data_IF_625657440530
#
_entry.id   IF_625657440530
#
_cell.length_a   1.000
_cell.length_b   1.000
_cell.length_c   1.000
_cell.angle_alpha   90.00
_cell.angle_beta   90.00
_cell.angle_gamma   90.00
#
_symmetry.space_group_name_H-M   'P 1'
#
loop_
_entity.id
_entity.type
_entity.pdbx_description
1 polymer ?
#
# COMPACT_ATOMS: atom_id res chain seq x y z
N UNK A 1 2.75 -19.57 -22.18
CA UNK A 1 3.21 -18.06 -21.53
C UNK A 1 4.41 -17.97 -20.83
N UNK A 2 5.49 -17.03 -21.18
CA UNK A 2 6.63 -17.20 -20.44
C UNK A 2 6.61 -15.98 -19.71
N UNK A 3 7.30 -15.99 -18.46
CA UNK A 3 7.75 -15.55 -17.39
C UNK A 3 8.98 -15.14 -17.28
N UNK A 4 9.65 -14.17 -16.93
CA UNK A 4 10.70 -13.47 -16.17
C UNK A 4 10.53 -13.15 -14.62
N UNK A 5 11.41 -14.15 -13.83
CA UNK A 5 11.47 -14.32 -12.30
C UNK A 5 12.87 -13.73 -12.31
N UNK A 6 13.01 -12.16 -11.65
CA UNK A 6 14.14 -11.27 -11.14
C UNK A 6 14.60 -11.73 -9.52
N UNK A 7 15.34 -11.54 -8.78
CA UNK A 7 15.80 -11.80 -7.73
C UNK A 7 15.48 -10.40 -7.41
N UNK A 8 16.94 -10.03 -7.02
CA UNK A 8 16.76 -8.57 -5.88
C UNK A 8 17.43 -7.20 -7.24
N UNK A 9 16.48 -6.52 -7.74
CA UNK A 9 16.74 -5.52 -8.49
C UNK A 9 17.65 -4.11 -8.41
N UNK A 10 18.07 -3.80 -6.86
CA UNK A 10 18.71 -2.61 -6.60
C UNK A 10 18.26 -1.22 -7.28
N UNK A 11 17.27 -1.41 -7.86
CA UNK A 11 16.66 0.15 -8.70
C UNK A 11 17.63 -0.29 -10.30
N UNK A 12 18.13 -0.93 -10.61
CA UNK A 12 18.85 -1.68 -11.95
C UNK A 12 18.14 -1.95 -13.09
N UNK A 13 16.83 -1.57 -13.06
CA UNK A 13 15.26 -1.63 -13.91
C UNK A 13 16.12 -1.71 -15.05
N UNK A 14 16.51 -1.10 -15.74
CA UNK A 14 17.27 -0.59 -16.91
C UNK A 14 17.83 -1.79 -17.49
N UNK A 15 19.11 -2.09 -16.45
CA UNK A 15 19.85 -3.26 -16.81
C UNK A 15 19.02 -4.23 -17.13
N UNK A 16 18.17 -4.69 -15.99
CA UNK A 16 17.04 -5.66 -16.28
C UNK A 16 16.24 -5.91 -17.29
N UNK A 17 15.88 -4.52 -18.10
CA UNK A 17 14.91 -5.00 -19.42
C UNK A 17 16.06 -4.75 -20.27
N UNK A 18 17.30 -4.13 -20.45
CA UNK A 18 17.68 -4.27 -21.55
C UNK A 18 18.52 -5.86 -21.55
N UNK A 19 18.66 -6.69 -20.64
CA UNK A 19 19.09 -8.27 -20.38
C UNK A 19 17.76 -9.47 -20.84
N UNK A 20 16.48 -8.64 -20.29
CA UNK A 20 15.49 -9.95 -21.24
C UNK A 20 15.40 -9.05 -22.50
N UNK A 21 15.37 -8.10 -23.22
CA UNK A 21 15.68 -7.72 -24.42
C UNK A 21 16.40 -8.17 -25.19
N UNK A 22 17.53 -8.58 -24.95
CA UNK A 22 18.57 -9.58 -25.73
C UNK A 22 18.56 -10.90 -25.51
N UNK A 23 17.87 -11.30 -24.60
CA UNK A 23 17.09 -12.83 -24.62
C UNK A 23 15.88 -12.89 -25.44
N UNK A 24 15.16 -12.09 -25.54
CA UNK A 24 13.77 -12.32 -26.53
C UNK A 24 14.12 -12.53 -27.94
N UNK A 25 15.47 -11.49 -28.35
CA UNK A 25 15.66 -11.42 -29.54
C UNK A 25 16.84 -12.45 -29.63
N UNK A 26 18.07 -13.07 -28.84
CA UNK A 26 18.67 -14.25 -29.08
C UNK A 26 17.66 -15.63 -29.42
N UNK A 27 16.85 -16.08 -28.15
CA UNK A 27 16.14 -17.27 -28.12
C UNK A 27 14.72 -17.02 -29.40
N UNK A 28 14.33 -15.74 -29.76
CA UNK A 28 13.50 -15.38 -30.82
C UNK A 28 11.90 -15.95 -29.65
N UNK A 29 11.99 -15.45 -28.34
CA UNK A 29 11.11 -15.52 -27.42
C UNK A 29 10.53 -14.38 -27.34
N UNK A 30 8.92 -14.26 -26.60
CA UNK A 30 8.53 -12.86 -26.50
C UNK A 30 8.37 -13.44 -24.52
N UNK A 31 8.36 -12.63 -23.47
CA UNK A 31 8.64 -12.55 -22.28
C UNK A 31 6.93 -12.03 -22.25
N UNK A 32 6.30 -12.10 -21.51
CA UNK A 32 5.11 -12.32 -21.12
C UNK A 32 4.63 -10.79 -20.08
N UNK A 33 5.51 -11.69 -19.33
CA UNK A 33 5.27 -10.76 -17.59
C UNK A 33 6.71 -10.71 -16.91
N UNK A 34 7.17 -9.69 -16.21
CA UNK A 34 8.33 -9.69 -15.17
C UNK A 34 7.80 -10.41 -13.47
N UNK A 35 8.76 -10.74 -13.03
CA UNK A 35 8.30 -10.43 -11.53
C UNK A 35 9.47 -10.33 -10.41
N UNK A 36 9.73 -9.34 -10.00
CA UNK A 36 10.86 -9.08 -9.48
C UNK A 36 10.44 -9.69 -7.77
N UNK A 37 11.60 -10.56 -6.89
CA UNK A 37 11.02 -10.87 -5.66
C UNK A 37 11.90 -9.72 -4.80
N UNK A 38 12.05 -8.62 -4.73
CA UNK A 38 12.36 -7.49 -3.43
C UNK A 38 13.60 -6.57 -4.05
N UNK A 39 13.65 -6.03 -3.29
CA UNK A 39 14.56 -4.63 -3.29
C UNK A 39 14.92 -3.74 -4.61
N UNK A 40 13.58 -3.45 -5.06
CA UNK A 40 13.01 -2.70 -6.09
C UNK A 40 13.15 -1.47 -6.18
N UNK A 41 13.23 -0.66 -5.31
CA UNK A 41 13.48 0.68 -4.91
C UNK A 41 12.83 1.44 -6.03
N UNK A 42 11.54 1.39 -6.04
CA UNK A 42 10.61 2.72 -6.84
C UNK A 42 10.63 4.10 -6.18
N UNK A 43 11.84 4.74 -6.65
CA UNK A 43 11.91 5.62 -5.54
C UNK A 43 11.16 7.07 -6.81
N UNK A 44 10.74 7.75 -6.20
CA UNK A 44 10.00 8.94 -6.81
C UNK A 44 10.86 10.14 -6.92
N UNK A 45 11.60 10.75 -5.60
CA UNK A 45 12.21 12.09 -5.34
C UNK A 45 13.21 11.94 -3.95
N UNK A 46 13.48 13.22 -4.04
CA UNK A 46 14.41 13.36 -3.03
C UNK A 46 14.17 12.64 -1.77
N UNK A 47 12.89 12.74 -0.93
CA UNK A 47 12.41 12.70 0.27
C UNK A 47 12.31 10.93 0.38
N UNK A 48 11.77 10.00 -0.56
CA UNK A 48 11.50 8.96 -0.76
C UNK A 48 13.14 7.99 -0.93
N UNK A 49 14.22 8.45 -1.25
CA UNK A 49 15.59 8.11 -1.27
C UNK A 49 16.16 8.75 0.74
N UNK A 50 15.85 9.37 1.12
CA UNK A 50 15.87 9.43 2.73
C UNK A 50 15.54 8.97 3.49
N UNK A 51 14.11 7.83 2.91
CA UNK A 51 13.00 7.23 3.62
C UNK A 51 14.52 5.33 3.46
N UNK A 52 14.64 5.01 1.92
CA UNK A 52 15.68 4.43 2.27
C UNK A 52 16.64 3.31 2.93
N UNK A 53 16.49 2.61 3.44
CA UNK A 53 17.85 2.08 4.57
C UNK A 53 19.15 1.90 3.74
N UNK A 54 19.61 2.64 2.67
CA UNK A 54 20.38 2.69 1.98
C UNK A 54 21.58 4.05 2.34
N UNK A 55 22.88 3.74 2.26
CA UNK A 55 23.66 4.87 2.47
C UNK A 55 23.53 5.57 1.23
N UNK A 56 23.68 7.10 1.11
CA UNK A 56 23.90 8.07 0.54
C UNK A 56 24.42 7.55 -0.83
N UNK A 57 25.68 7.11 -1.01
CA UNK A 57 26.62 7.23 -1.73
C UNK A 57 25.95 6.42 -2.63
N UNK A 58 25.06 5.21 -2.66
CA UNK A 58 24.11 4.28 -3.82
C UNK A 58 22.96 4.45 -3.69
N UNK A 59 22.46 6.03 -3.60
CA UNK A 59 21.22 6.31 -4.03
C UNK A 59 21.11 6.75 -5.51
N UNK A 60 20.23 5.88 -5.92
CA UNK A 60 19.37 6.31 -7.07
C UNK A 60 18.36 6.70 -7.45
N UNK A 61 17.66 7.18 -8.91
CA UNK A 61 16.41 7.28 -8.71
C UNK A 61 15.29 6.64 -9.72
N UNK A 62 14.43 6.04 -10.06
CA UNK A 62 13.78 6.13 -10.78
C UNK A 62 13.14 6.35 -11.69
N UNK A 63 13.44 6.18 -13.09
CA UNK A 63 13.30 6.83 -14.18
C UNK A 63 12.16 6.27 -15.07
N UNK A 64 11.10 5.51 -14.58
CA UNK A 64 9.98 5.29 -14.59
C UNK A 64 8.75 5.74 -14.26
N UNK A 65 8.84 6.62 -13.16
CA UNK A 65 8.08 7.38 -12.26
C UNK A 65 7.80 8.52 -12.61
N UNK A 66 9.16 8.76 -13.54
CA UNK A 66 9.09 10.54 -13.92
C UNK A 66 8.55 10.46 -15.54
N UNK A 67 7.95 9.01 -16.15
CA UNK A 67 7.69 9.17 -17.31
C UNK A 67 8.61 9.26 -18.67
N UNK A 68 9.74 9.55 -18.17
CA UNK A 68 11.57 9.30 -19.30
C UNK A 68 11.92 8.25 -20.03
N UNK A 69 10.80 6.82 -18.61
CA UNK A 69 11.26 5.89 -19.57
C UNK A 69 9.22 4.85 -19.53
N UNK A 70 9.11 4.11 -20.07
CA UNK A 70 7.96 3.14 -19.68
C UNK A 70 8.76 1.48 -19.61
N UNK A 71 8.05 0.76 -18.75
CA UNK A 71 8.35 -0.29 -18.78
C UNK A 71 8.01 -1.51 -19.66
N UNK A 72 8.50 -2.11 -20.88
CA UNK A 72 8.44 -2.55 -22.01
C UNK A 72 7.90 -3.91 -21.36
N UNK A 73 7.57 -3.98 -20.62
CA UNK A 73 6.98 -5.50 -19.73
C UNK A 73 6.05 -5.20 -18.46
N UNK A 74 4.93 -6.18 -18.89
CA UNK A 74 4.52 -5.41 -17.47
C UNK A 74 4.73 -6.46 -16.23
N UNK A 75 5.32 -5.37 -15.15
CA UNK A 75 6.05 -5.90 -14.19
C UNK A 75 5.19 -5.59 -12.54
N UNK A 76 5.48 -6.76 -12.24
CA UNK A 76 5.18 -7.16 -10.97
C UNK A 76 6.01 -6.99 -9.86
N UNK A 77 6.17 -6.47 -8.60
CA UNK A 77 7.40 -6.66 -7.29
C UNK A 77 6.17 -6.80 -6.31
N UNK A 78 7.40 -7.38 -5.31
CA UNK A 78 6.91 -7.30 -3.65
C UNK A 78 8.37 -6.33 -3.17
N UNK A 79 7.95 -5.89 -1.84
CA UNK A 79 8.78 -4.75 -1.00
C UNK A 79 10.12 -5.88 -0.61
N UNK A 80 11.42 -5.36 -0.90
CA UNK A 80 12.33 -5.50 -0.10
C UNK A 80 12.82 -5.01 1.26
N UNK A 81 14.05 -4.98 1.96
CA UNK A 81 14.92 -4.13 2.62
C UNK A 81 15.31 -2.71 2.46
N UNK A 82 15.64 -2.45 1.03
CA UNK A 82 15.60 -1.16 0.37
C UNK A 82 14.96 -0.87 -0.42
N UNK A 83 13.93 -0.27 0.11
CA UNK A 83 12.83 0.28 -0.67
C UNK A 83 11.99 1.84 -0.27
N UNK A 84 11.82 2.46 -1.24
CA UNK A 84 11.37 3.64 -0.83
C UNK A 84 9.98 3.38 0.00
N UNK A 85 10.08 2.81 1.40
CA UNK A 85 9.03 2.54 2.05
C UNK A 85 7.82 3.78 2.66
N UNK A 86 8.19 4.98 2.33
CA UNK A 86 7.22 5.91 2.69
C UNK A 86 6.46 5.99 1.46
N UNK A 87 6.77 5.92 0.12
CA UNK A 87 5.74 5.41 -0.37
C UNK A 87 4.94 4.22 -0.66
N UNK A 88 5.75 3.09 -0.30
CA UNK A 88 5.09 1.77 -0.85
C UNK A 88 3.73 1.87 0.65
N UNK A 89 4.31 2.56 1.64
CA UNK A 89 3.20 3.23 2.57
C UNK A 89 1.70 3.70 2.53
N UNK A 90 2.21 4.22 1.05
CA UNK A 90 0.52 4.73 0.32
C UNK A 90 -0.05 3.37 -0.39
N UNK A 91 0.48 2.88 -0.70
CA UNK A 91 -0.01 1.45 -0.96
C UNK A 91 -0.12 -0.07 -0.43
N UNK A 92 -0.34 0.15 0.83
CA UNK A 92 -0.60 -1.00 1.45
C UNK A 92 -1.27 -2.35 1.00
N UNK A 93 -2.48 -2.24 0.53
CA UNK A 93 -3.45 -3.51 -0.90
C UNK A 93 -2.57 -3.45 -2.02
N UNK A 94 -1.47 -3.07 -2.29
CA UNK A 94 -0.93 -3.16 -3.26
C UNK A 94 -1.34 -1.63 -4.84
N UNK A 95 -1.08 -1.71 -5.69
CA UNK A 95 -1.23 -0.50 -6.78
C UNK A 95 -0.19 -0.31 -7.67
N UNK A 96 -0.35 0.69 -9.02
CA UNK A 96 0.80 0.68 -9.50
C UNK A 96 1.61 2.32 -9.38
N UNK A 97 3.01 2.02 -9.48
CA UNK A 97 3.96 2.80 -9.31
C UNK A 97 4.28 3.49 -10.50
N UNK A 98 4.43 2.70 -11.57
CA UNK A 98 4.32 3.71 -12.71
C UNK A 98 3.81 2.75 -13.78
N UNK A 99 3.53 3.55 -15.11
CA UNK A 99 3.11 2.75 -15.91
C UNK A 99 3.66 1.13 -16.55
N UNK A 100 3.03 0.52 -16.41
CA UNK A 100 3.47 -1.00 -16.26
C UNK A 100 4.64 -1.73 -15.34
N UNK A 101 4.10 -1.01 -14.49
CA UNK A 101 4.52 -1.17 -12.88
C UNK A 101 3.99 -1.84 -11.70
N UNK A 102 3.69 -2.70 -10.93
CA UNK A 102 2.23 -2.79 -10.07
C UNK A 102 3.57 -3.49 -8.87
N UNK A 103 2.82 -2.55 -7.61
CA UNK A 103 3.41 -3.26 -6.63
C UNK A 103 2.44 -4.37 -6.00
N UNK A 104 2.60 -5.13 -5.01
CA UNK A 104 1.90 -5.93 -5.58
C UNK A 104 1.06 -5.63 -3.19
N UNK A 105 1.44 -4.95 -2.60
CA UNK A 105 1.16 -4.58 -1.52
C UNK A 105 2.08 -5.56 -0.41
N UNK A 106 2.17 -5.06 0.76
CA UNK A 106 2.48 -5.88 2.40
C UNK A 106 2.17 -7.05 2.04
N UNK A 107 0.88 -7.89 1.71
CA UNK A 107 0.71 -8.88 1.26
C UNK A 107 -0.70 -8.89 0.26
N UNK A 108 -0.42 -9.37 -0.85
CA UNK A 108 -0.96 -9.50 -1.74
C UNK A 108 -1.49 -10.91 -2.19
N UNK A 109 -2.74 -10.75 -2.83
CA UNK A 109 -3.08 -12.22 -4.28
C UNK A 109 -3.63 -11.25 -5.20
N UNK A 110 -3.19 -11.32 -6.61
CA UNK A 110 -3.84 -11.15 -7.80
C UNK A 110 -3.82 -12.20 -8.69
N UNK A 111 -4.39 -11.47 -9.84
CA UNK A 111 -4.58 -12.91 -11.54
C UNK A 111 -3.45 -12.46 -11.80
N UNK A 112 -3.27 -12.84 -12.97
CA UNK A 112 -2.22 -12.45 -14.67
C UNK A 112 -3.36 -13.22 -15.70
N UNK A 113 -4.06 -13.52 -16.09
CA UNK A 113 -4.86 -14.29 -16.94
C UNK A 113 -5.54 -15.09 -15.83
N UNK A 114 -5.56 -16.58 -16.14
CA UNK A 114 -5.31 -17.41 -15.03
C UNK A 114 -3.90 -18.16 -14.30
N UNK A 115 -2.82 -16.99 -13.97
CA UNK A 115 -2.14 -17.51 -12.97
C UNK A 115 -2.50 -16.77 -11.65
N UNK A 116 -2.42 -17.81 -10.92
CA UNK A 116 -2.82 -17.08 -9.41
C UNK A 116 -1.49 -16.76 -8.48
N UNK A 117 -1.15 -15.26 -8.57
CA UNK A 117 0.09 -14.81 -7.95
C UNK A 117 0.01 -14.09 -6.31
N UNK A 118 0.33 -14.88 -5.33
CA UNK A 118 0.76 -14.37 -3.94
C UNK A 118 1.98 -13.94 -3.45
N UNK A 119 2.47 -12.20 -2.95
CA UNK A 119 3.24 -11.55 -2.81
C UNK A 119 3.09 -11.13 -1.44
N UNK A 120 4.40 -11.28 -0.50
CA UNK A 120 4.33 -10.78 0.81
C UNK A 120 5.79 -9.90 1.13
N UNK A 121 5.74 -9.15 1.80
CA UNK A 121 6.70 -8.60 2.02
C UNK A 121 7.32 -9.07 3.70
N UNK A 122 8.58 -9.82 2.94
CA UNK A 122 8.76 -10.65 4.45
C UNK A 122 9.90 -9.97 5.45
N UNK A 123 10.66 -8.85 5.56
CA UNK A 123 11.86 -7.48 5.61
C UNK A 123 12.04 -7.86 7.26
N UNK A 124 11.07 -8.42 8.31
CA UNK A 124 11.37 -8.25 9.48
C UNK A 124 12.06 -8.65 10.26
N UNK A 125 12.34 -10.34 9.70
CA UNK A 125 13.31 -11.34 10.37
C UNK A 125 14.48 -11.20 10.01
N UNK A 126 15.58 -10.52 10.91
CA UNK A 126 17.11 -11.35 10.42
C UNK A 126 17.56 -12.60 10.58
N UNK A 127 16.81 -13.16 10.32
CA UNK A 127 17.13 -15.14 10.58
C UNK A 127 17.29 -15.49 9.23
N UNK A 128 18.14 -16.61 9.01
CA UNK A 128 17.70 -17.69 7.98
C UNK A 128 16.63 -18.01 7.57
N UNK A 129 16.13 -17.53 6.51
CA UNK A 129 14.32 -17.80 6.61
C UNK A 129 13.69 -17.66 7.40
N UNK A 130 12.13 -17.72 7.19
CA UNK A 130 10.85 -17.19 7.29
C UNK A 130 9.91 -18.04 8.13
N UNK A 131 9.59 -18.39 8.92
CA UNK A 131 8.81 -18.98 9.99
C UNK A 131 7.55 -18.56 9.37
N UNK A 132 6.76 -17.72 9.23
CA UNK A 132 5.24 -17.53 8.81
C UNK A 132 5.75 -17.68 6.98
N UNK A 133 6.46 -17.46 6.51
CA UNK A 133 6.77 -17.86 5.27
C UNK A 133 6.56 -19.60 4.77
N UNK A 134 7.93 -20.80 5.52
CA UNK A 134 7.40 -21.94 6.04
C UNK A 134 6.54 -22.46 5.80
N UNK A 135 5.26 -21.67 7.07
CA UNK A 135 4.05 -22.43 7.48
C UNK A 135 3.10 -21.81 6.47
N UNK A 136 2.94 -20.71 5.45
CA UNK A 136 2.57 -20.53 4.36
C UNK A 136 3.02 -21.48 3.32
N UNK A 137 4.01 -22.01 2.71
CA UNK A 137 4.70 -22.57 1.93
C UNK A 137 3.86 -24.07 2.22
N UNK A 138 3.71 -24.50 3.23
CA UNK A 138 3.19 -25.73 3.90
C UNK A 138 1.69 -25.76 3.94
N UNK A 139 1.07 -24.77 4.20
CA UNK A 139 -0.57 -24.52 4.14
C UNK A 139 -1.39 -23.86 2.58
N UNK A 140 -0.09 -23.74 1.88
CA UNK A 140 -0.79 -23.36 0.45
C UNK A 140 -0.20 -24.25 -0.29
N UNK A 141 0.66 -24.93 -0.22
CA UNK A 141 1.42 -25.65 -1.49
C UNK A 141 1.37 -25.42 -2.71
N UNK A 142 1.81 -24.49 -3.04
CA UNK A 142 2.46 -23.66 -4.32
C UNK A 142 2.91 -24.46 -5.55
N UNK A 143 2.93 -24.20 -6.50
CA UNK A 143 3.55 -25.06 -7.31
C UNK A 143 4.59 -24.47 -7.55
N UNK A 144 5.10 -23.43 -7.88
CA UNK A 144 5.89 -23.08 -7.82
C UNK A 144 6.58 -21.74 -6.27
N UNK A 145 7.54 -21.54 -5.57
CA UNK A 145 7.68 -20.91 -4.68
C UNK A 145 9.11 -19.88 -4.70
N UNK A 146 9.17 -18.53 -5.42
CA UNK A 146 10.54 -17.62 -5.61
C UNK A 146 10.54 -16.95 -4.47
N UNK A 147 11.69 -16.66 -4.27
CA UNK A 147 12.82 -15.64 -3.17
C UNK A 147 13.94 -14.68 -3.26
N UNK A 148 14.24 -14.21 -2.90
CA UNK A 148 15.12 -13.09 -3.28
C UNK A 148 15.98 -12.91 -1.46
N UNK A 149 16.53 -11.76 -1.66
CA UNK A 149 17.33 -11.38 -0.46
C UNK A 149 19.09 -12.12 -0.07
N UNK A 150 19.33 -13.17 -0.17
CA UNK A 150 19.97 -13.93 -0.19
C UNK A 150 21.41 -14.19 -0.69
N UNK A 151 21.18 -13.42 -1.95
CA UNK A 151 21.87 -12.97 -3.30
C UNK A 151 22.58 -14.13 -3.54
N UNK A 152 21.85 -15.28 -3.51
CA UNK A 152 22.60 -16.79 -4.14
C UNK A 152 21.77 -17.65 -4.90
N UNK A 153 21.72 -18.19 -5.62
CA UNK A 153 20.81 -19.11 -6.69
C UNK A 153 20.67 -20.30 -5.35
N UNK A 154 19.01 -20.87 -5.30
CA UNK A 154 19.15 -22.02 -4.36
C UNK A 154 17.93 -22.63 -4.95
N UNK A 155 17.90 -23.55 -5.99
CA UNK A 155 16.51 -24.50 -5.99
C UNK A 155 16.41 -25.99 -5.67
N UNK A 156 15.38 -26.09 -5.11
CA UNK A 156 14.59 -26.88 -4.46
C UNK A 156 13.24 -27.49 -4.71
N UNK A 157 13.00 -28.78 -4.22
CA UNK A 157 11.36 -29.63 -4.14
C UNK A 157 11.39 -29.56 -2.83
N UNK A 158 10.41 -28.84 -2.32
CA UNK A 158 9.63 -29.29 -1.22
C UNK A 158 8.57 -29.47 -1.07
N UNK A 159 8.89 -31.33 -0.48
CA UNK A 159 7.09 -32.48 -0.88
C UNK A 159 6.65 -32.28 0.66
N UNK A 160 5.32 -31.93 -0.21
CA UNK A 160 4.26 -32.06 0.80
C UNK A 160 3.78 -32.82 1.64
N UNK A 161 2.79 -33.49 2.67
CA UNK A 161 3.08 -34.64 3.50
C UNK A 161 1.43 -35.41 1.81
N UNK A 162 0.94 -34.61 1.44
CA UNK A 162 0.03 -35.22 0.47
C UNK A 162 0.07 -35.73 -0.93
N UNK A 163 1.57 -35.45 -0.91
CA UNK A 163 2.51 -36.17 -2.23
C UNK A 163 2.27 -35.18 -3.14
N UNK A 164 2.35 -33.94 -3.08
CA UNK A 164 2.75 -32.44 -4.11
C UNK A 164 3.83 -31.95 -3.68
N UNK A 165 4.05 -31.36 -4.62
CA UNK A 165 5.62 -30.33 -4.72
C UNK A 165 5.72 -29.25 -4.81
N UNK A 166 6.20 -28.30 -4.14
CA UNK A 166 6.67 -26.82 -4.71
C UNK A 166 7.48 -27.03 -4.82
N UNK A 167 8.25 -26.32 -6.23
CA UNK A 167 9.46 -26.08 -6.87
C UNK A 167 9.56 -24.74 -6.27
N UNK A 168 10.93 -24.40 -5.21
CA UNK A 168 11.43 -22.99 -4.60
C UNK A 168 12.50 -23.12 -5.58
N UNK A 169 12.97 -21.59 -5.57
CA UNK A 169 13.57 -21.30 -6.51
C UNK A 169 14.24 -19.41 -5.47
N UNK A 170 15.32 -19.78 -4.71
CA UNK A 170 16.02 -18.33 -4.55
C UNK A 170 17.05 -17.81 -5.64
N UNK A 171 17.37 -16.63 -5.89
CA UNK A 171 17.02 -15.56 -6.77
C UNK A 171 18.54 -14.82 -6.11
N UNK A 172 19.69 -15.01 -7.41
CA UNK A 172 20.69 -13.83 -6.60
C UNK A 172 20.16 -11.85 -7.87
N UNK A 173 21.11 -11.16 -6.96
CA UNK A 173 20.38 -9.79 -6.88
C UNK A 173 21.38 -9.56 -8.69
N UNK A 174 20.68 -8.74 -9.50
CA UNK A 174 21.28 -8.20 -10.60
C UNK A 174 22.55 -7.77 -10.90
N UNK A 175 23.21 -8.32 -10.80
CA UNK A 175 24.94 -7.87 -10.94
C UNK A 175 25.53 -8.43 -12.09
N UNK A 176 26.64 -8.22 -12.81
CA UNK A 176 27.40 -8.56 -13.62
C UNK A 176 27.86 -10.35 -13.64
N UNK A 177 27.57 -11.13 -14.48
CA UNK A 177 27.81 -13.07 -14.36
C UNK A 177 27.04 -13.17 -13.11
N UNK A 178 25.99 -12.74 -12.22
CA UNK A 178 25.38 -13.18 -11.61
C UNK A 178 24.09 -14.12 -12.12
N UNK A 179 23.42 -15.23 -11.28
CA UNK A 179 22.00 -15.83 -12.11
C UNK A 179 21.06 -15.37 -11.21
N UNK A 180 20.49 -14.35 -11.31
CA UNK A 180 19.50 -12.72 -10.72
C UNK A 180 18.42 -13.48 -11.72
N UNK A 181 17.89 -13.13 -13.38
CA UNK A 181 17.28 -13.48 -13.94
C UNK A 181 17.02 -15.18 -14.07
N UNK A 182 15.92 -15.39 -13.95
CA UNK A 182 15.55 -17.04 -14.85
C UNK A 182 13.83 -16.89 -15.59
N UNK A 183 14.01 -17.44 -16.64
CA UNK A 183 12.57 -17.71 -17.45
C UNK A 183 11.85 -18.92 -16.96
N UNK A 184 10.89 -18.65 -17.05
CA UNK A 184 9.96 -19.81 -17.32
C UNK A 184 8.97 -19.87 -18.34
N UNK A 185 8.66 -20.96 -18.75
CA UNK A 185 7.84 -21.27 -19.58
C UNK A 185 6.77 -21.89 -19.25
N UNK A 186 5.58 -21.77 -18.78
CA UNK A 186 4.29 -21.66 -18.74
C UNK A 186 3.76 -22.89 -19.84
N UNK A 187 2.66 -24.10 -19.67
CA UNK A 187 1.97 -24.55 -20.84
C UNK A 187 1.41 -23.49 -21.72
N UNK A 188 0.63 -23.78 -22.88
CA UNK A 188 0.08 -23.45 -23.79
C UNK A 188 -1.49 -23.02 -23.61
N UNK A 189 -1.57 -23.89 -22.56
CA UNK A 189 -3.33 -23.76 -21.67
C UNK A 189 -3.43 -23.00 -21.15
N UNK A 190 -2.94 -21.62 -21.41
CA UNK A 190 -3.45 -19.96 -21.02
C UNK A 190 -4.38 -19.14 -21.81
N UNK A 191 -5.53 -19.71 -21.86
CA UNK A 191 -6.48 -19.55 -22.43
C UNK A 191 -7.26 -18.13 -21.08
N UNK A 192 -6.28 -17.11 -20.77
CA UNK A 192 -6.28 -16.27 -19.89
C UNK A 192 -5.68 -14.72 -20.72
N UNK A 193 -7.04 -13.44 -20.76
CA UNK A 193 -6.52 -12.23 -21.06
C UNK A 193 -5.36 -11.58 -20.23
N UNK A 194 -4.22 -11.23 -21.07
CA UNK A 194 -3.30 -10.91 -20.28
C UNK A 194 -3.30 -9.60 -19.38
N UNK A 195 -4.48 -9.48 -18.56
CA UNK A 195 -4.78 -8.77 -17.97
C UNK A 195 -4.43 -8.96 -16.38
N UNK A 196 -4.38 -7.81 -15.33
CA UNK A 196 -4.17 -8.37 -13.62
C UNK A 196 -5.39 -7.86 -13.40
N UNK A 197 -5.95 -8.37 -12.66
CA UNK A 197 -7.63 -8.64 -11.46
C UNK A 197 -7.10 -9.14 -10.11
N UNK A 198 -7.55 -8.22 -9.61
CA UNK A 198 -7.67 -8.67 -7.97
C UNK A 198 -8.29 -10.37 -7.48
N UNK A 199 -8.02 -10.68 -6.91
CA UNK A 199 -8.29 -11.80 -6.36
C UNK A 199 -9.41 -12.13 -4.90
N UNK A 200 -10.15 -12.67 -5.74
CA UNK A 200 -11.72 -12.75 -5.08
C UNK A 200 -11.81 -13.30 -3.41
N UNK A 201 -10.77 -13.78 -3.18
CA UNK A 201 -10.68 -14.20 -1.74
C UNK A 201 -10.19 -13.69 -1.01
N UNK A 202 -8.86 -12.95 -1.64
CA UNK A 202 -7.62 -12.11 -0.77
C UNK A 202 -8.49 -10.71 -0.65
N UNK A 203 -9.64 -10.31 -1.45
CA UNK A 203 -10.78 -9.20 -1.41
C UNK A 203 -11.52 -9.76 -0.20
N UNK A 204 -11.91 -10.99 0.30
CA UNK A 204 -12.65 -10.74 1.37
C UNK A 204 -12.03 -11.24 2.32
N UNK A 205 -10.90 -11.77 2.21
CA UNK A 205 -9.62 -11.85 3.79
C UNK A 205 -9.55 -10.15 4.30
N UNK A 206 -9.71 -9.60 3.39
CA UNK A 206 -9.06 -8.04 3.57
C UNK A 206 -10.59 -7.56 4.24
N UNK A 207 -11.66 -7.52 3.40
CA UNK A 207 -12.75 -7.31 3.98
C UNK A 207 -13.05 -7.70 5.39
N UNK A 208 -12.74 -9.16 5.85
CA UNK A 208 -12.80 -10.19 6.78
C UNK A 208 -12.33 -9.66 8.30
N UNK A 209 -11.10 -8.99 7.92
CA UNK A 209 -10.10 -8.84 8.50
C UNK A 209 -9.77 -7.32 8.74
N UNK A 210 -10.77 -6.14 8.30
CA UNK A 210 -10.56 -5.25 8.36
C UNK A 210 -10.55 -4.90 9.63
N UNK A 211 -11.77 -5.13 10.73
CA UNK A 211 -12.09 -5.02 12.38
C UNK A 211 -10.56 -5.44 12.66
N UNK A 212 -9.55 -5.98 12.31
CA UNK A 212 -8.30 -6.40 12.74
C UNK A 212 -7.52 -5.06 12.97
N UNK A 213 -7.58 -4.10 12.09
CA UNK A 213 -6.39 -3.11 11.18
C UNK A 213 -5.92 -2.43 12.92
N UNK A 214 -5.00 -2.43 13.60
CA UNK A 214 -4.25 -1.90 14.57
C UNK A 214 -3.40 -0.95 13.88
N UNK A 215 -3.09 0.60 14.34
CA UNK A 215 -2.44 1.09 13.71
C UNK A 215 -1.97 1.44 14.90
N UNK A 216 -1.50 0.86 16.15
CA UNK A 216 -0.98 1.24 17.57
C UNK A 216 0.51 0.75 17.03
N UNK A 217 1.20 1.45 17.90
CA UNK A 217 3.08 0.68 17.57
C UNK A 217 3.11 0.35 19.48
N UNK A 218 2.11 -1.31 19.44
CA UNK A 218 2.45 -1.93 20.32
C UNK A 218 2.10 -3.34 19.91
N UNK A 219 2.66 -4.68 20.24
CA UNK A 219 2.20 -5.52 20.01
C UNK A 219 0.47 -5.83 20.24
N UNK A 220 -0.19 -6.31 18.99
CA UNK A 220 -1.44 -6.66 19.04
C UNK A 220 -1.79 -8.00 18.58
N UNK A 221 -1.75 -8.85 20.18
CA UNK A 221 -2.59 -10.54 19.66
C UNK A 221 -3.82 -10.04 18.80
N UNK A 222 -3.33 -11.40 17.88
CA UNK A 222 -4.53 -11.73 16.69
C UNK A 222 -5.72 -12.83 17.36
N UNK A 223 -6.88 -13.04 17.28
CA UNK A 223 -7.14 -13.89 17.29
C UNK A 223 -7.11 -15.59 17.10
N UNK A 224 -6.72 -16.58 17.73
CA UNK A 224 -6.29 -17.59 17.11
C UNK A 224 -6.97 -19.02 18.16
N UNK A 225 -6.38 -19.89 17.91
CA UNK A 225 -7.29 -21.36 17.98
C UNK A 225 -7.16 -21.61 19.72
N UNK A 226 -8.34 -21.90 19.97
CA UNK A 226 -9.04 -21.47 21.14
C UNK A 226 -9.38 -20.52 22.00
N UNK A 227 -9.15 -19.13 21.21
CA UNK A 227 -10.39 -18.02 21.90
C UNK A 227 -11.64 -18.10 21.43
N UNK A 228 -12.63 -17.19 21.89
CA UNK A 228 -14.09 -17.30 21.25
C UNK A 228 -14.29 -16.70 20.25
N UNK A 229 -13.14 -15.80 19.41
CA UNK A 229 -13.53 -15.26 18.41
C UNK A 229 -13.18 -16.14 16.72
N UNK A 230 -13.45 -15.50 16.08
CA UNK A 230 -13.39 -16.31 14.84
C UNK A 230 -11.66 -15.75 14.64
N UNK A 231 -11.14 -16.95 14.00
CA UNK A 231 -9.90 -16.87 14.06
C UNK A 231 -9.18 -17.21 12.44
N UNK A 232 -9.92 -18.37 11.91
CA UNK A 232 -10.35 -18.63 10.81
C UNK A 232 -10.73 -17.62 9.49
N UNK A 233 -10.25 -17.10 8.74
CA UNK A 233 -10.59 -16.20 8.09
C UNK A 233 -10.73 -16.71 6.61
N UNK A 234 -10.59 -17.99 6.43
CA UNK A 234 -10.35 -18.45 5.04
C UNK A 234 -11.93 -18.46 4.45
N UNK A 235 -12.05 -17.77 3.17
CA UNK A 235 -13.33 -17.19 2.97
C UNK A 235 -14.27 -18.05 2.39
N UNK A 236 -15.71 -18.27 2.82
CA UNK A 236 -16.93 -19.04 1.99
C UNK A 236 -17.01 -18.49 0.61
N UNK A 237 -18.06 -19.15 -0.03
CA UNK A 237 -18.07 -18.67 -1.37
C UNK A 237 -19.38 -17.77 -1.12
N UNK A 238 -20.05 -17.22 -0.13
CA UNK A 238 -20.92 -16.59 -0.13
C UNK A 238 -20.28 -14.70 0.24
N UNK A 239 -19.08 -15.17 0.75
CA UNK A 239 -17.67 -13.65 1.47
C UNK A 239 -17.60 -13.75 0.11
N UNK A 240 -17.10 -14.27 -0.48
CA UNK A 240 -16.50 -14.27 -1.68
C UNK A 240 -17.58 -13.41 -3.55
N UNK A 241 -18.80 -14.00 -3.14
CA UNK A 241 -19.47 -13.69 -4.28
C UNK A 241 -19.89 -11.94 -3.57
N UNK A 242 -20.78 -11.55 -2.12
CA UNK A 242 -20.72 -10.75 -1.84
C UNK A 242 -19.16 -9.27 -2.03
N UNK A 243 -18.38 -10.05 -2.14
CA UNK A 243 -17.16 -9.38 -2.59
C UNK A 243 -17.09 -9.01 -4.43
N UNK A 244 -17.35 -10.12 -4.78
CA UNK A 244 -17.56 -9.61 -6.20
C UNK A 244 -18.53 -9.06 -6.95
N UNK A 245 -19.89 -8.73 -5.93
CA UNK A 245 -20.95 -7.71 -6.01
C UNK A 245 -20.72 -6.49 -6.17
N UNK A 246 -19.69 -6.34 -4.43
CA UNK A 246 -19.27 -5.13 -4.62
C UNK A 246 -17.89 -4.46 -5.73
N UNK A 247 -17.47 -5.18 -5.85
CA UNK A 247 -16.10 -4.63 -7.13
C UNK A 247 -16.75 -4.62 -8.47
N UNK A 248 -17.84 -5.20 -8.70
CA UNK A 248 -18.21 -5.71 -10.03
C UNK A 248 -17.36 -5.42 -11.49
N UNK A 249 -16.16 -5.20 -11.24
CA UNK A 249 -15.40 -5.38 -12.07
C UNK A 249 -13.99 -5.17 -10.96
N UNK A 250 -13.35 -6.78 -11.33
CA UNK A 250 -12.26 -7.58 -10.52
C UNK A 250 -10.62 -6.64 -11.81
N UNK A 251 -10.96 -5.78 -12.82
CA UNK A 251 -9.65 -5.55 -13.87
C UNK A 251 -9.05 -4.54 -12.74
N UNK A 252 -7.73 -4.74 -12.69
CA UNK A 252 -6.47 -3.90 -12.60
C UNK A 252 -6.10 -2.99 -14.26
N UNK A 253 -6.12 -1.92 -14.12
CA UNK A 253 -6.07 -0.79 -14.98
C UNK A 253 -4.86 -0.02 -14.71
N UNK A 254 -4.14 0.07 -15.90
CA UNK A 254 -3.11 0.40 -15.72
C UNK A 254 -3.22 2.56 -16.13
N UNK A 255 -4.69 2.69 -16.65
CA UNK A 255 -5.01 3.81 -16.71
C UNK A 255 -5.11 4.25 -14.57
N UNK A 256 -5.45 3.37 -14.50
CA UNK A 256 -5.24 3.96 -12.28
C UNK A 256 -4.08 4.54 -12.23
N UNK A 257 -3.02 4.28 -12.51
CA UNK A 257 -2.03 5.00 -12.03
C UNK A 257 -1.85 6.32 -11.88
N UNK A 258 -1.63 7.00 -10.91
CA UNK A 258 -1.71 8.47 -10.73
C UNK A 258 -0.54 8.87 -9.78
N UNK A 259 -0.02 9.83 -10.31
CA UNK A 259 1.78 10.91 -9.36
C UNK A 259 1.13 11.35 -8.31
N UNK A 260 1.24 10.68 -7.07
CA UNK A 260 1.25 11.43 -5.93
C UNK A 260 2.12 12.61 -5.65
N UNK A 261 3.47 12.42 -5.82
CA UNK A 261 4.48 13.55 -5.48
C UNK A 261 5.16 13.91 -6.50
N UNK A 262 5.78 14.89 -6.42
CA UNK A 262 6.62 15.31 -7.32
C UNK A 262 7.89 14.76 -7.40
N UNK A 263 8.00 14.64 -8.96
CA UNK A 263 9.65 14.12 -9.46
C UNK A 263 10.74 14.31 -8.99
N UNK A 264 11.74 13.61 -8.77
CA UNK A 264 12.81 14.06 -8.61
C UNK A 264 13.74 15.51 -9.40
N UNK A 265 14.14 16.25 -8.58
CA UNK A 265 14.39 17.50 -9.04
C UNK A 265 16.23 17.53 -8.81
N UNK A 266 16.94 17.57 -8.87
CA UNK A 266 18.51 17.70 -8.27
C UNK A 266 18.79 19.04 -7.64
N UNK A 267 18.00 20.19 -8.13
CA UNK A 267 18.13 21.48 -7.95
C UNK A 267 17.21 21.96 -6.57
N UNK A 268 16.43 20.81 -6.18
CA UNK A 268 15.14 20.79 -5.05
C UNK A 268 15.99 21.79 -4.07
N UNK A 269 15.53 22.16 -3.32
CA UNK A 269 16.96 23.18 -1.86
C UNK A 269 15.96 21.93 -0.64
N UNK A 270 16.43 21.33 0.24
CA UNK A 270 16.56 20.70 0.90
C UNK A 270 15.05 21.41 2.35
N UNK A 271 14.25 20.53 1.87
CA UNK A 271 12.74 20.88 2.67
C UNK A 271 12.99 19.87 3.89
N UNK A 272 12.17 19.98 4.84
CA UNK A 272 11.60 18.87 5.97
C UNK A 272 10.85 17.59 5.00
N UNK A 273 10.34 16.69 5.65
CA UNK A 273 9.99 15.55 4.76
C UNK A 273 8.61 16.11 4.41
N UNK A 274 8.18 15.82 3.37
CA UNK A 274 6.69 15.58 2.73
C UNK A 274 5.84 15.16 3.76
N UNK A 275 4.27 15.86 3.75
CA UNK A 275 3.75 15.16 4.64
C UNK A 275 2.98 14.25 3.85
N UNK A 276 2.34 12.81 4.62
CA UNK A 276 1.47 11.73 4.21
C UNK A 276 0.83 12.42 3.04
N UNK A 277 0.60 11.46 2.01
CA UNK A 277 -0.51 11.66 0.81
C UNK A 277 -1.24 10.72 0.83
N UNK A 278 -2.82 10.46 0.27
CA UNK A 278 -3.39 9.79 0.33
C UNK A 278 -3.18 9.12 -1.60
N UNK A 279 -3.33 8.07 -1.80
CA UNK A 279 -3.29 7.26 -3.15
C UNK A 279 -4.63 7.18 -3.46
N UNK A 280 -4.88 7.76 -4.51
CA UNK A 280 -6.03 7.58 -4.96
C UNK A 280 -6.57 6.07 -5.39
N UNK A 281 -5.57 5.16 -5.66
CA UNK A 281 -5.39 3.46 -5.98
C UNK A 281 -6.22 2.71 -4.66
N UNK A 282 -5.56 3.19 -3.28
CA UNK A 282 -5.51 2.68 -2.33
C UNK A 282 -6.78 2.99 -1.68
N UNK A 283 -7.16 4.95 -1.82
CA UNK A 283 -8.66 5.13 -1.51
C UNK A 283 -9.89 4.47 -2.41
N UNK A 284 -9.39 4.29 -3.56
CA UNK A 284 -10.68 3.99 -4.17
C UNK A 284 -11.05 2.27 -3.99
N UNK A 285 -9.99 1.58 -4.06
CA UNK A 285 -10.01 -0.01 -3.18
C UNK A 285 -11.12 0.07 -1.83
N UNK A 286 -10.24 0.93 -1.18
CA UNK A 286 -10.52 0.82 0.33
C UNK A 286 -12.36 1.52 0.18
N UNK A 287 -13.01 2.11 -0.81
CA UNK A 287 -13.87 2.86 -0.94
C UNK A 287 -14.87 2.07 -1.06
N UNK A 288 -14.67 1.02 -2.13
CA UNK A 288 -15.76 -0.23 -3.31
C UNK A 288 -15.60 -1.04 -2.16
N UNK A 289 -14.38 -1.55 -1.55
CA UNK A 289 -14.73 -2.78 -0.71
C UNK A 289 -15.20 -2.80 1.09
N UNK A 290 -15.68 -1.21 1.26
CA UNK A 290 -15.85 -1.15 2.17
C UNK A 290 -15.01 -0.62 3.92
N UNK A 291 -13.54 -1.13 3.40
CA UNK A 291 -12.54 -1.07 4.50
C UNK A 291 -11.82 0.13 5.20
N UNK A 292 -11.37 0.60 5.87
CA UNK A 292 -10.63 1.41 6.22
C UNK A 292 -8.95 1.52 5.94
N UNK A 293 -8.80 2.47 5.25
CA UNK A 293 -7.22 3.15 4.94
C UNK A 293 -6.54 2.93 6.01
N UNK A 294 -5.34 1.83 6.22
CA UNK A 294 -4.32 1.98 7.38
C UNK A 294 -3.69 3.12 7.40
N UNK A 295 -3.32 4.34 6.64
CA UNK A 295 -2.94 5.26 6.63
C UNK A 295 -3.73 6.36 6.93
N UNK A 296 -4.97 6.72 6.59
CA UNK A 296 -5.78 7.53 7.04
C UNK A 296 -6.12 7.50 8.66
N UNK A 297 -6.30 6.24 9.29
CA UNK A 297 -6.66 5.12 10.13
C UNK A 297 -4.92 5.62 11.54
N UNK A 298 -4.01 5.51 10.96
CA UNK A 298 -3.03 6.57 11.53
C UNK A 298 -2.82 7.81 11.83
N UNK A 299 -3.26 8.49 10.73
CA UNK A 299 -3.13 10.26 10.89
C UNK A 299 -4.46 10.81 11.79
N UNK A 300 -5.83 10.03 11.31
CA UNK A 300 -6.38 10.22 12.30
C UNK A 300 -6.22 10.36 14.14
N UNK A 301 -5.19 8.99 14.05
CA UNK A 301 -4.87 8.91 15.93
C UNK A 301 -4.21 9.94 15.76
N UNK A 302 -3.15 10.16 15.19
CA UNK A 302 -2.09 10.89 15.63
C UNK A 302 -2.56 12.78 15.19
N UNK A 303 -3.52 13.06 15.20
CA UNK A 303 -4.17 14.34 15.05
C UNK A 303 -3.45 15.09 13.83
N UNK A 304 -3.20 14.66 13.13
CA UNK A 304 -2.16 14.98 11.88
C UNK A 304 -3.13 14.86 10.53
N UNK A 305 -3.43 15.54 9.44
CA UNK A 305 -4.28 15.84 8.40
C UNK A 305 -3.28 15.05 6.83
N UNK A 306 -4.17 14.77 5.75
CA UNK A 306 -3.88 14.34 5.02
C UNK A 306 -3.53 15.66 4.09
N UNK A 307 -2.50 15.21 2.81
CA UNK A 307 -2.67 16.59 1.77
C UNK A 307 -3.59 15.22 0.66
N UNK A 308 -4.81 16.26 0.13
CA UNK A 308 -5.24 15.27 -0.68
C UNK A 308 -4.61 15.94 -2.26
N UNK A 309 -4.45 15.10 -3.62
CA UNK A 309 -3.70 14.89 -4.40
C UNK A 309 -4.63 16.04 -5.28
N UNK A 310 -3.81 17.37 -5.09
CA UNK A 310 -4.38 18.19 -6.38
C UNK A 310 -4.08 17.86 -7.62
N UNK A 311 -5.19 17.61 -8.85
CA UNK A 311 -5.32 17.22 -10.20
C UNK A 311 -4.55 18.54 -11.09
N UNK A 312 -3.59 18.82 -10.96
CA UNK A 312 -2.97 19.83 -11.99
C UNK A 312 -2.42 19.29 -13.17
N UNK A 313 -4.16 19.32 -13.77
CA UNK A 313 -4.04 18.48 -15.29
C UNK A 313 -4.21 20.10 -16.42
N UNK A 314 -2.70 20.88 -16.13
CA UNK A 314 -1.95 21.35 -17.00
C UNK A 314 -0.77 21.01 -17.60
N UNK A 315 -0.80 20.08 -18.92
CA UNK A 315 -0.03 19.99 -19.85
C UNK A 315 0.71 21.15 -20.42
N UNK A 316 1.64 21.98 -19.60
CA UNK A 316 1.83 23.39 -20.29
C UNK A 316 2.92 22.94 -21.04
N UNK A 317 2.58 22.97 -22.09
CA UNK A 317 3.33 22.71 -23.37
C UNK A 317 3.67 24.19 -23.95
N UNK A 318 5.63 24.45 -23.85
CA UNK A 318 5.86 25.34 -24.76
C UNK A 318 5.51 26.47 -25.54
N UNK A 319 5.65 27.59 -25.34
CA UNK A 319 5.47 28.89 -26.09
C UNK A 319 6.77 29.58 -25.60
N UNK A 320 8.13 30.04 -25.95
CA UNK A 320 8.85 31.19 -25.85
C UNK A 320 8.71 32.60 -27.10
N UNK A 321 7.70 33.38 -26.56
CA UNK A 321 7.90 34.95 -27.73
C UNK A 321 8.00 35.71 -26.46
N UNK A 322 9.09 36.49 -26.76
CA UNK A 322 9.32 37.52 -26.16
C UNK A 322 8.99 39.15 -26.84
N UNK A 323 8.53 39.99 -25.66
CA UNK A 323 9.06 41.32 -25.87
C UNK A 323 8.79 41.74 -24.86
N UNK A 324 9.48 42.57 -23.70
CA UNK A 324 9.59 44.02 -23.40
C UNK A 324 8.71 44.80 -22.61
N UNK A 325 9.58 46.00 -22.06
CA UNK A 325 8.99 46.95 -20.95
C UNK A 325 8.22 47.01 -19.60
N UNK A 326 8.33 47.47 -18.56
CA UNK A 326 8.83 48.03 -17.75
C UNK A 326 7.44 47.93 -16.77
N UNK A 327 7.77 48.47 -15.49
CA UNK A 327 6.82 48.65 -14.72
C UNK A 327 6.51 50.00 -13.77
N UNK A 328 4.73 49.52 -13.86
CA UNK A 328 4.07 50.85 -13.37
C UNK A 328 3.54 50.65 -11.69
N UNK A 329 3.78 51.06 -10.73
CA UNK A 329 3.25 50.77 -9.32
C UNK A 329 2.26 52.32 -8.87
N UNK A 330 1.65 51.73 -8.13
CA UNK A 330 -0.11 52.59 -7.75
C UNK A 330 -1.61 52.00 -8.61
N UNK A 331 -2.35 52.49 -7.74
CA UNK A 331 -2.38 52.64 -6.37
C UNK A 331 -3.74 52.02 -5.57
N UNK A 332 -3.65 51.82 -4.50
CA UNK A 332 -4.88 51.05 -3.38
C UNK A 332 -6.49 51.67 -3.33
N UNK A 333 -7.11 51.00 -3.50
CA UNK A 333 -8.45 51.50 -2.85
C UNK A 333 -9.39 50.09 -1.94
N UNK A 334 -9.17 49.94 -0.91
CA UNK A 334 -9.77 48.99 0.20
C UNK A 334 -10.68 49.27 1.34
N UNK A 335 -12.17 49.58 0.94
CA UNK A 335 -13.39 49.89 1.76
C UNK A 335 -13.18 49.59 2.84
N UNK A 336 -13.10 50.14 4.18
CA UNK A 336 -12.82 49.65 5.61
C UNK A 336 -14.69 48.70 5.70
N UNK A 337 -14.96 47.85 6.25
CA UNK A 337 -16.47 47.59 7.28
C UNK A 337 -16.88 48.33 8.09
N UNK A 338 -18.40 48.87 8.45
CA UNK A 338 -18.50 49.68 9.36
C UNK A 338 -18.66 49.33 10.74
N UNK A 339 -18.63 50.31 11.22
CA UNK A 339 -18.60 50.20 12.61
C UNK A 339 -19.88 50.84 13.17
N UNK A 340 -20.81 50.76 14.28
CA UNK A 340 -21.39 51.12 15.16
C UNK A 340 -21.02 51.13 16.81
N UNK A 341 -21.42 52.17 17.68
CA UNK A 341 -20.56 52.35 19.09
C UNK A 341 -22.05 52.17 19.62
N UNK A 342 -22.03 51.95 21.29
CA UNK A 342 -21.51 52.39 22.40
C UNK A 342 -22.01 52.22 23.61
N UNK A 343 -21.65 52.04 24.90
CA UNK A 343 -20.27 52.59 25.50
C UNK A 343 -20.44 52.19 27.09
N UNK A 344 -19.96 51.89 28.01
CA UNK A 344 -18.68 52.98 28.65
C UNK A 344 -17.66 51.54 29.53
N UNK A 345 -16.91 51.78 29.75
CA UNK A 345 -15.62 52.68 29.79
C UNK A 345 -14.76 52.49 31.13
N UNK A 346 -13.69 53.18 31.60
CA UNK A 346 -12.90 52.87 32.58
C UNK A 346 -12.01 52.55 33.01
N UNK A 347 -10.56 52.05 33.93
CA UNK A 347 -10.08 53.45 33.58
C UNK A 347 -8.03 52.56 34.03
N UNK A 348 -7.55 53.88 33.81
CA UNK A 348 -6.12 53.27 34.32
C UNK A 348 -5.46 52.23 33.57
N UNK A 349 -3.75 52.22 33.20
CA UNK A 349 -2.63 52.56 33.83
C UNK A 349 -1.96 52.26 34.66
N UNK A 350 -0.53 51.71 34.40
CA UNK A 350 0.40 52.15 34.12
C UNK A 350 1.96 50.97 33.45
N UNK A 351 2.73 51.90 32.71
CA UNK A 351 4.09 51.51 32.56
C UNK A 351 5.02 50.60 34.03
N UNK A 352 5.47 49.89 33.67
CA UNK A 352 6.62 49.59 33.04
C UNK A 352 7.73 48.24 33.48
N UNK A 353 8.81 48.56 32.37
CA UNK A 353 10.50 47.81 32.49
C UNK A 353 10.63 47.00 32.50
N UNK A 354 11.97 46.72 31.64
CA UNK A 354 12.57 45.74 31.54
C UNK A 354 13.67 45.20 32.10
N UNK A 355 14.31 44.17 32.18
CA UNK A 355 15.85 43.56 32.25
C UNK A 355 15.97 42.28 31.98
N UNK A 356 17.37 42.36 31.31
CA UNK A 356 17.92 40.89 31.07
C UNK A 356 19.28 40.57 32.21
N UNK A 357 18.93 39.24 32.98
CA UNK A 357 20.30 38.78 32.98
C UNK A 357 20.73 37.09 32.83
N UNK A 358 22.05 36.85 32.45
CA UNK A 358 22.31 35.30 32.43
C UNK A 358 22.68 34.51 33.66
N UNK A 359 22.81 33.76 33.48
CA UNK A 359 23.79 32.44 34.21
C UNK A 359 23.70 31.38 34.64
N UNK A 360 23.87 30.10 34.48
CA UNK A 360 24.69 29.41 35.26
C UNK A 360 23.95 28.41 36.56
N UNK A 361 24.10 27.71 36.80
CA UNK A 361 24.76 26.05 36.65
C UNK A 361 24.17 24.96 37.52
N UNK A 362 24.40 23.81 36.81
CA UNK A 362 24.56 22.36 37.48
C UNK A 362 24.29 22.40 38.96
N UNK A 363 23.26 21.61 40.03
CA UNK A 363 23.71 20.49 40.15
C UNK A 363 22.08 19.83 40.97
N UNK A 364 22.34 18.36 41.26
CA UNK A 364 20.98 17.77 41.01
C UNK A 364 20.97 18.01 43.22
N UNK A 365 19.45 17.95 43.28
CA UNK A 365 19.16 17.22 44.67
C UNK A 365 17.24 16.08 43.93
N UNK A 366 16.94 15.59 45.19
CA UNK A 366 16.03 14.81 44.68
C UNK A 366 14.73 15.36 45.72
N UNK A 367 13.58 15.65 45.41
CA UNK A 367 12.67 15.62 46.55
C UNK A 367 11.10 15.19 45.65
N UNK A 368 10.76 14.88 46.63
CA UNK A 368 9.22 14.13 45.79
C UNK A 368 8.61 15.28 46.94
N UNK A 369 7.44 16.08 45.61
CA UNK A 369 6.05 16.75 46.54
C UNK A 369 4.50 16.73 45.66
N UNK A 370 3.79 16.37 46.32
CA UNK A 370 2.52 16.09 45.34
C UNK A 370 1.99 17.63 44.90
N UNK A 371 1.47 17.71 43.84
CA UNK A 371 0.74 19.45 43.73
C UNK A 371 -0.23 18.90 42.67
N UNK A 372 -1.25 18.84 43.33
CA UNK A 372 -2.37 19.10 42.36
C UNK A 372 -2.33 20.10 40.71
N UNK A 373 -3.27 19.85 39.91
CA UNK A 373 -2.64 20.89 38.71
C UNK A 373 -4.21 20.48 37.55
N UNK A 374 -5.11 21.61 37.75
CA UNK A 374 -6.62 21.67 36.85
C UNK A 374 -6.49 21.39 35.57
N UNK A 375 -6.83 20.44 34.40
CA UNK A 375 -6.72 20.24 33.73
C UNK A 375 -7.93 21.08 32.69
N UNK A 376 -7.41 22.16 31.52
CA UNK A 376 -8.42 22.85 30.92
C UNK A 376 -9.05 21.86 30.31
N UNK A 377 -10.46 22.39 29.84
CA UNK A 377 -11.46 21.80 29.16
C UNK A 377 -11.28 21.36 27.86
N UNK A 378 -11.57 20.17 27.31
CA UNK A 378 -11.34 19.19 26.13
C UNK A 378 -11.84 20.28 25.37
N UNK A 379 -10.87 20.37 24.14
CA UNK A 379 -11.89 20.90 22.42
C UNK A 379 -12.25 19.66 22.38
N UNK A 380 -13.09 19.84 21.59
CA UNK A 380 -14.25 18.68 21.06
C UNK A 380 -13.59 18.08 19.93
N UNK A 381 -12.93 16.64 20.34
CA UNK A 381 -12.72 15.87 19.44
C UNK A 381 -13.51 15.43 18.35
N UNK A 382 -13.78 15.86 17.47
CA UNK A 382 -14.28 14.87 16.02
C UNK A 382 -13.78 13.22 16.05
N UNK A 383 -15.02 12.25 16.78
CA UNK A 383 -14.82 11.28 16.82
C UNK A 383 -15.07 10.42 15.26
N UNK A 384 -13.97 9.71 15.10
CA UNK A 384 -13.20 9.15 13.88
C UNK A 384 -14.38 8.07 13.99
N UNK A 385 -15.60 7.83 13.13
CA UNK A 385 -16.21 6.32 13.33
C UNK A 385 -15.63 5.77 12.53
N UNK A 386 -15.06 4.70 12.45
CA UNK A 386 -14.73 3.77 11.60
C UNK A 386 -15.44 3.32 10.52
N UNK A 387 -15.27 2.79 9.34
CA UNK A 387 -16.15 1.90 8.92
C UNK A 387 -16.53 0.79 9.26
N UNK A 388 -18.81 0.24 8.95
CA UNK A 388 -18.47 -1.41 9.53
C UNK A 388 -18.44 -1.61 10.80
N UNK A 389 -18.28 -0.60 12.13
CA UNK A 389 -17.85 -0.53 13.48
C UNK A 389 -19.23 -1.14 14.52
N UNK A 390 -20.40 -0.75 12.99
CA UNK A 390 -21.72 -1.26 14.02
C UNK A 390 -21.72 -2.54 13.54
N UNK A 391 -21.23 -3.81 12.40
CA UNK A 391 -21.40 -4.95 12.42
C UNK A 391 -20.83 -6.00 13.25
N UNK A 392 -19.50 -5.30 14.15
CA UNK A 392 -19.15 -5.92 15.51
C UNK A 392 -19.36 -5.53 16.59
N UNK A 393 -20.51 -4.76 16.63
CA UNK A 393 -21.17 -4.59 18.45
C UNK A 393 -22.05 -5.37 18.16
N UNK A 394 -21.93 -6.54 19.20
CA UNK A 394 -22.59 -7.51 19.85
C UNK A 394 -23.97 -6.63 20.51
N UNK A 395 -25.25 -7.21 20.53
CA UNK A 395 -26.80 -6.74 20.43
C UNK A 395 -27.05 -7.03 21.92
N UNK A 396 -26.36 -6.63 22.88
CA UNK A 396 -26.46 -6.64 24.79
C UNK A 396 -26.90 -5.44 24.71
N UNK A 397 -27.05 -4.30 24.42
CA UNK A 397 -26.95 -3.04 24.74
C UNK A 397 -28.37 -2.36 24.67
N UNK A 398 -29.39 -3.33 23.83
CA UNK A 398 -31.27 -3.03 23.47
C UNK A 398 -32.32 -3.67 23.85
N UNK A 399 -31.67 -4.12 25.26
CA UNK A 399 -33.03 -4.42 26.15
C UNK A 399 -34.40 -3.82 26.66
N UNK A 400 -35.01 -3.12 25.77
CA UNK A 400 -36.80 -3.01 26.13
C UNK A 400 -37.73 -3.01 24.71
N UNK A 401 -38.34 -3.45 24.72
CA UNK A 401 -39.93 -3.57 24.16
C UNK A 401 -40.37 -5.63 24.04
N UNK A 402 -41.95 -4.99 23.96
CA UNK A 402 -42.05 -6.48 24.79
C UNK A 402 -42.71 -7.32 23.34
N UNK A 403 -42.63 -8.70 23.35
CA UNK A 403 -42.49 -9.94 22.23
C UNK A 403 -44.02 -9.85 21.65
N UNK A 404 -43.73 -10.39 20.31
CA UNK A 404 -45.34 -11.42 20.15
C UNK A 404 -44.29 -12.71 19.67
N UNK A 405 -45.13 -13.84 19.37
CA UNK A 405 -44.55 -14.50 18.43
C UNK A 405 -45.77 -15.40 17.71
N UNK A 406 -46.03 -15.66 16.50
CA UNK A 406 -46.63 -16.89 16.05
C UNK A 406 -45.54 -17.49 14.71
N UNK A 407 -45.74 -18.67 15.09
CA UNK A 407 -45.10 -19.34 13.62
C UNK A 407 -46.33 -19.44 12.50
N UNK A 408 -45.30 -19.76 11.81
CA UNK A 408 -45.97 -20.77 10.15
C UNK A 408 -45.13 -20.63 9.26
N UNK A 409 -44.87 -22.21 8.68
CA UNK A 409 -45.27 -22.46 7.00
C UNK A 409 -43.96 -22.08 5.99
N UNK A 410 -43.44 -22.57 5.20
CA UNK A 410 -42.12 -22.30 4.13
C UNK A 410 -43.35 -22.97 3.13
N UNK A 411 -43.46 -22.14 1.86
CA UNK A 411 -43.49 -23.19 0.60
C UNK A 411 -42.47 -23.44 -0.03
N UNK A 412 -42.18 -24.10 -0.74
CA UNK A 412 -41.32 -24.30 -1.99
C UNK A 412 -41.73 -23.85 -2.91
N UNK A 413 -40.78 -23.35 -4.00
CA UNK A 413 -41.38 -23.07 -5.41
C UNK A 413 -40.17 -22.25 -6.47
N UNK A 414 -39.64 -22.90 -7.44
CA UNK A 414 -39.04 -22.56 -7.95
C UNK A 414 -39.07 -20.90 -8.78
N UNK A 415 -37.52 -20.33 -9.12
CA UNK A 415 -36.94 -19.57 -9.87
C UNK A 415 -35.71 -19.98 -10.54
N UNK A 416 -35.37 -20.95 -10.93
CA UNK A 416 -34.31 -21.33 -11.93
C UNK A 416 -34.51 -20.59 -13.80
N UNK A 417 -33.78 -20.07 -13.35
CA UNK A 417 -33.19 -19.20 -14.66
C UNK A 417 -31.89 -18.28 -14.48
N UNK A 418 -31.08 -18.22 -15.41
CA UNK A 418 -29.62 -17.47 -15.16
C UNK A 418 -28.48 -18.50 -14.77
N UNK A 419 -28.88 -19.48 -14.64
CA UNK A 419 -27.50 -20.03 -14.49
C UNK A 419 -26.57 -20.41 -15.88
N UNK A 420 -26.10 -19.63 -16.19
CA UNK A 420 -24.59 -19.34 -17.01
C UNK A 420 -23.70 -18.07 -16.85
N UNK A 421 -22.42 -18.54 -17.63
CA UNK A 421 -21.74 -17.45 -17.39
C UNK A 421 -21.37 -17.48 -15.61
N UNK A 422 -20.67 -18.46 -14.92
CA UNK A 422 -19.43 -17.54 -14.20
C UNK A 422 -18.46 -18.99 -13.28
N UNK A 423 -18.54 -20.23 -14.28
CA UNK A 423 -17.85 -21.04 -13.91
C UNK A 423 -16.00 -20.88 -14.11
N UNK A 424 -15.64 -20.48 -12.60
CA UNK A 424 -14.23 -20.06 -12.42
C UNK A 424 -13.45 -20.84 -13.18
N UNK A 425 -12.56 -21.16 -14.24
CA UNK A 425 -11.59 -21.69 -14.59
C UNK A 425 -10.18 -22.17 -13.29
N UNK A 426 -10.32 -23.83 -13.63
CA UNK A 426 -8.89 -23.91 -12.68
C UNK A 426 -7.92 -23.77 -12.61
N UNK A 427 -7.70 -23.46 -11.71
CA UNK A 427 -6.21 -22.53 -11.43
C UNK A 427 -5.57 -23.47 -12.11
N UNK A 428 -4.46 -23.08 -13.35
CA UNK A 428 -3.51 -24.17 -13.46
C UNK A 428 -2.13 -24.23 -13.17
N UNK A 429 -1.62 -22.75 -12.13
CA UNK A 429 -0.46 -23.21 -12.06
C UNK A 429 -0.48 -21.35 -10.25
N UNK A 430 -0.22 -21.81 -9.29
CA UNK A 430 -0.24 -20.85 -7.76
C UNK A 430 1.20 -20.74 -8.25
N UNK A 431 1.66 -19.43 -7.79
CA UNK A 431 3.09 -18.51 -7.51
C UNK A 431 2.78 -18.18 -6.24
N UNK A 432 3.89 -17.87 -5.32
CA UNK A 432 4.35 -17.53 -3.99
C UNK A 432 5.47 -16.75 -4.28
N UNK A 433 5.61 -15.51 -4.29
CA UNK A 433 6.84 -14.72 -4.07
C UNK A 433 7.06 -13.87 -2.36
N UNK A 434 8.64 -14.26 -1.84
CA UNK A 434 9.01 -13.69 -0.69
C UNK A 434 10.07 -13.46 -0.38
#
# INVERSE_FOLDING_TARGET
MKIAIEGCAHGELDKIYECIEALQERESIKIDLLICCGDFQAVRNNDDLKAMAVPEKYHNICTFYNGEKEAPILTLFIGGNHEASNYLQELPFGGWVAPNIYYLGRAGVIWFGNLRIGGKDDIESNKLGSPPAEQLLHKLKPDYWFSAHLHCQFAALVKHEDGKETKFLALDKCLPKRRHLQILDLPIEYDGDKLLKHDAEWLAVLKNTNHLLSVKNIDSHLPGPGGNERYDFTPDDEEKKNVLTLMSDLTIKSEDFVRTAPVYNRDTPKRPPSEAIMNPQTTSLCEKLGIDDPLQVLLARLGRHMVQTEHKSKLDCAKDVSLDQTPIKCSKLSLPAPITPSDVGKDNLSESDSFMSQSNSFLSESGNVDSDCMTPPQALKKVFKRRNLAIYTSDEDLSNSSASIMESESPTSKYNYYNHLLTLKPCIDKFIIS
#
